data_IF_307146820730
#
_entry.id   IF_307146820730
#
_cell.length_a   1.000
_cell.length_b   1.000
_cell.length_c   1.000
_cell.angle_alpha   90.00
_cell.angle_beta   90.00
_cell.angle_gamma   90.00
#
_symmetry.space_group_name_H-M   'P 1'
#
loop_
_entity.id
_entity.type
_entity.pdbx_description
1 polymer ?
#
# COMPACT_ATOMS: atom_id res chain seq x y z
N UNK A 1 -31.83 51.86 -2.73
CA UNK A 1 -30.35 51.12 -3.85
C UNK A 1 -30.35 49.57 -2.90
N UNK A 2 -31.55 49.00 -3.05
CA UNK A 2 -31.31 47.27 -3.19
C UNK A 2 -31.90 46.86 -3.88
N UNK A 3 -31.37 45.96 -5.17
CA UNK A 3 -32.20 45.54 -6.06
C UNK A 3 -31.67 43.81 -5.63
N UNK A 4 -32.90 43.05 -6.25
CA UNK A 4 -32.69 41.77 -5.94
C UNK A 4 -31.19 40.93 -6.00
N UNK A 5 -30.82 41.30 -7.19
CA UNK A 5 -29.88 40.70 -7.89
C UNK A 5 -28.68 41.54 -6.04
N UNK A 6 -28.44 42.33 -5.88
CA UNK A 6 -27.34 42.89 -4.85
C UNK A 6 -27.58 41.73 -3.57
N UNK A 7 -28.64 41.67 -3.43
CA UNK A 7 -29.02 40.33 -2.39
C UNK A 7 -28.83 38.97 -2.30
N UNK A 8 -29.14 38.42 -3.47
CA UNK A 8 -28.67 37.20 -3.78
C UNK A 8 -27.13 37.39 -4.19
N UNK A 9 -26.30 38.31 -4.58
CA UNK A 9 -24.99 37.92 -4.78
C UNK A 9 -24.87 38.24 -3.37
N UNK A 10 -24.86 38.76 -2.26
CA UNK A 10 -24.30 38.52 -0.76
C UNK A 10 -24.89 37.37 -0.11
N UNK A 11 -25.91 36.48 -0.56
CA UNK A 11 -26.27 34.98 -0.18
C UNK A 11 -25.25 34.28 -0.90
N UNK A 12 -25.00 34.26 -2.35
CA UNK A 12 -24.16 33.42 -2.69
C UNK A 12 -22.86 33.39 -2.24
N UNK A 13 -22.20 34.57 -1.63
CA UNK A 13 -20.94 34.99 -1.49
C UNK A 13 -20.78 34.50 0.17
N UNK A 14 -21.71 34.80 0.64
CA UNK A 14 -21.88 34.16 2.20
C UNK A 14 -21.80 32.38 2.02
N UNK A 15 -22.49 32.05 1.33
CA UNK A 15 -22.76 30.55 1.16
C UNK A 15 -21.24 29.81 0.91
N UNK A 16 -20.56 30.49 -0.04
CA UNK A 16 -18.88 30.22 -1.00
C UNK A 16 -18.31 30.30 0.14
N UNK A 17 -18.28 31.72 1.54
CA UNK A 17 -17.38 31.76 2.25
C UNK A 17 -17.38 30.41 3.16
N UNK A 18 -18.40 30.10 3.75
CA UNK A 18 -19.00 29.00 4.73
C UNK A 18 -18.80 27.56 4.35
N UNK A 19 -18.83 27.41 2.62
CA UNK A 19 -17.72 26.53 2.37
C UNK A 19 -16.60 26.22 2.10
N UNK A 20 -15.75 27.04 1.82
CA UNK A 20 -14.42 27.67 1.99
C UNK A 20 -13.56 27.31 3.42
N UNK A 21 -14.98 27.97 4.55
CA UNK A 21 -14.28 27.64 6.21
C UNK A 21 -14.64 26.48 6.33
N UNK A 22 -15.37 25.36 5.98
CA UNK A 22 -15.39 23.83 6.11
C UNK A 22 -14.42 22.95 5.36
N UNK A 23 -14.34 23.58 4.14
CA UNK A 23 -13.35 22.63 3.79
C UNK A 23 -11.84 22.92 4.37
N UNK A 24 -11.85 24.12 4.55
CA UNK A 24 -10.27 24.44 5.72
C UNK A 24 -10.42 24.08 6.35
N UNK A 25 -11.31 23.62 7.22
CA UNK A 25 -11.36 22.79 8.48
C UNK A 25 -11.30 21.35 8.43
N UNK A 26 -12.28 20.77 7.36
CA UNK A 26 -11.89 19.58 7.17
C UNK A 26 -10.18 19.16 6.61
N UNK A 27 -9.34 20.47 6.11
CA UNK A 27 -8.03 19.78 5.38
C UNK A 27 -7.44 20.24 6.99
N UNK A 28 -7.50 21.32 7.64
CA UNK A 28 -6.59 21.05 9.03
C UNK A 28 -6.95 19.72 10.02
N UNK A 29 -7.99 19.46 10.25
CA UNK A 29 -8.38 17.61 10.66
C UNK A 29 -7.37 16.99 10.11
N UNK A 30 -7.28 16.76 8.73
CA UNK A 30 -6.95 15.53 7.64
C UNK A 30 -5.14 16.11 8.39
N UNK A 31 -4.23 16.92 8.28
CA UNK A 31 -3.09 17.40 8.39
C UNK A 31 -2.40 17.04 9.78
N UNK A 32 -3.33 16.93 10.92
CA UNK A 32 -2.92 16.17 12.36
C UNK A 32 -2.93 14.84 12.39
N UNK A 33 -3.70 14.45 11.69
CA UNK A 33 -3.73 12.64 11.61
C UNK A 33 -2.61 12.35 11.01
N UNK A 34 -2.22 11.06 12.28
CA UNK A 34 -1.09 9.85 12.31
C UNK A 34 -1.43 8.82 11.47
N UNK A 35 -1.51 8.32 10.32
CA UNK A 35 -1.56 7.94 9.49
C UNK A 35 -0.66 5.99 10.03
N UNK A 36 0.06 6.26 11.35
CA UNK A 36 0.81 5.08 11.03
C UNK A 36 0.35 3.82 11.76
N UNK A 37 0.74 2.69 10.73
CA UNK A 37 0.24 1.81 11.54
C UNK A 37 1.28 0.68 12.00
N UNK A 38 0.52 0.39 12.88
CA UNK A 38 2.19 -1.15 13.75
C UNK A 38 1.67 -2.00 13.03
N UNK A 39 2.92 -2.92 12.03
CA UNK A 39 2.69 -3.94 11.37
C UNK A 39 3.91 -4.95 11.52
N UNK A 40 3.62 -6.30 12.13
CA UNK A 40 4.93 -7.24 12.29
C UNK A 40 3.91 -8.44 11.10
N UNK A 41 5.46 -8.79 10.53
CA UNK A 41 5.35 -9.58 9.48
C UNK A 41 6.55 -10.41 9.94
N UNK A 42 5.93 -12.19 9.65
CA UNK A 42 6.64 -13.24 10.13
C UNK A 42 7.20 -13.94 9.23
N UNK A 43 8.11 -13.61 8.46
CA UNK A 43 8.34 -15.16 6.94
C UNK A 43 8.74 -16.84 7.71
N UNK A 44 8.18 -17.69 7.18
CA UNK A 44 8.64 -18.51 7.36
C UNK A 44 9.22 -19.37 6.63
N UNK A 45 10.08 -20.40 5.87
CA UNK A 45 10.47 -21.56 5.22
C UNK A 45 10.15 -20.88 3.88
N UNK A 46 11.29 -19.77 3.96
CA UNK A 46 11.71 -19.06 2.40
C UNK A 46 12.70 -20.11 1.57
N UNK A 47 12.22 -20.37 0.37
CA UNK A 47 12.71 -21.27 -0.60
C UNK A 47 12.68 -20.43 -2.11
N UNK A 48 14.38 -20.13 -2.63
CA UNK A 48 14.43 -19.74 -4.29
C UNK A 48 14.53 -21.18 -4.67
N UNK A 49 14.49 -21.42 -6.12
CA UNK A 49 14.44 -22.40 -6.87
C UNK A 49 15.03 -21.94 -8.46
N UNK A 50 15.82 -22.25 -8.87
CA UNK A 50 16.64 -21.64 -10.32
C UNK A 50 15.63 -22.35 -11.00
N UNK A 51 14.44 -22.11 -12.43
CA UNK A 51 13.91 -22.62 -13.09
C UNK A 51 14.46 -21.49 -14.31
N UNK A 52 13.98 -22.91 -15.66
CA UNK A 52 14.35 -22.43 -16.78
C UNK A 52 12.99 -21.05 -17.91
N UNK A 53 13.55 -20.46 -18.08
CA UNK A 53 12.89 -18.90 -18.42
C UNK A 53 12.84 -18.98 -20.29
N UNK A 54 11.28 -19.39 -20.69
CA UNK A 54 10.80 -19.53 -22.03
C UNK A 54 10.40 -17.95 -22.58
N UNK A 55 10.23 -17.34 -21.68
CA UNK A 55 9.34 -15.96 -22.15
C UNK A 55 10.61 -14.80 -21.96
N UNK A 56 11.27 -14.90 -21.20
CA UNK A 56 12.39 -13.52 -20.80
C UNK A 56 13.67 -13.94 -22.08
N UNK A 57 14.08 -13.07 -22.66
CA UNK A 57 15.53 -13.30 -23.22
C UNK A 57 16.73 -13.97 -22.22
N UNK A 58 16.46 -13.86 -20.96
CA UNK A 58 17.57 -15.01 -19.92
C UNK A 58 17.02 -16.43 -19.96
N UNK A 59 18.08 -16.96 -20.65
CA UNK A 59 17.79 -18.59 -19.91
C UNK A 59 17.19 -18.93 -19.26
N UNK A 60 17.48 -18.54 -17.79
CA UNK A 60 16.63 -18.74 -16.42
C UNK A 60 16.52 -17.73 -15.78
N UNK A 61 15.51 -17.83 -14.64
CA UNK A 61 15.04 -17.24 -13.66
C UNK A 61 14.84 -17.66 -12.03
N UNK A 62 15.36 -17.46 -11.29
CA UNK A 62 15.05 -17.77 -9.90
C UNK A 62 13.49 -17.27 -9.70
N UNK A 63 12.96 -18.42 -9.03
CA UNK A 63 11.58 -18.13 -8.77
C UNK A 63 11.57 -18.37 -7.01
N UNK A 64 11.62 -17.37 -6.23
CA UNK A 64 11.13 -17.32 -4.87
C UNK A 64 9.59 -17.87 -4.20
N UNK A 65 9.38 -18.58 -3.41
CA UNK A 65 8.62 -19.27 -2.45
C UNK A 65 8.93 -18.71 -1.07
N UNK A 66 7.67 -18.39 -0.42
CA UNK A 66 7.73 -18.12 0.73
C UNK A 66 6.71 -17.95 1.64
N UNK A 67 6.61 -18.79 2.96
CA UNK A 67 5.55 -18.32 3.84
C UNK A 67 5.49 -17.10 4.45
N UNK A 68 4.36 -16.64 4.23
CA UNK A 68 4.49 -15.27 5.79
C UNK A 68 3.12 -15.62 6.35
N UNK A 69 3.36 -14.46 7.74
CA UNK A 69 2.49 -14.35 8.31
C UNK A 69 2.38 -12.89 8.79
N UNK A 70 1.11 -12.18 8.40
CA UNK A 70 1.16 -10.71 8.92
C UNK A 70 0.14 -10.08 9.46
N UNK A 71 0.40 -9.64 10.69
CA UNK A 71 -0.52 -8.75 11.93
C UNK A 71 -0.26 -7.84 11.84
N UNK A 72 -1.13 -6.52 11.90
CA UNK A 72 -1.09 -5.04 11.88
C UNK A 72 -2.55 -4.25 12.40
N UNK A 73 -2.88 -3.52 12.86
CA UNK A 73 -3.93 -2.85 12.86
C UNK A 73 -3.66 -1.23 12.49
N UNK A 74 -5.01 -1.43 11.12
CA UNK A 74 -5.01 0.49 10.38
C UNK A 74 -5.40 0.60 10.79
N UNK A 75 -6.47 0.54 11.95
CA UNK A 75 -7.21 1.70 12.57
C UNK A 75 -7.24 2.93 12.60
N UNK A 76 -5.80 3.50 12.96
CA UNK A 76 -5.68 4.83 12.25
C UNK A 76 -5.28 5.16 11.04
N UNK A 77 -5.37 4.89 10.49
CA UNK A 77 -4.98 5.11 8.37
C UNK A 77 -6.86 5.02 8.04
N UNK A 78 -7.91 4.69 9.02
CA UNK A 78 -8.78 5.08 8.40
C UNK A 78 -9.73 6.43 8.54
N UNK A 79 -9.39 7.28 8.35
CA UNK A 79 -9.94 8.95 8.96
C UNK A 79 -11.76 9.09 7.90
N UNK A 80 -12.51 9.83 8.37
CA UNK A 80 -13.83 9.95 7.77
C UNK A 80 -14.16 9.79 6.31
N UNK A 81 -12.93 10.37 5.53
CA UNK A 81 -13.26 9.58 4.10
C UNK A 81 -13.07 8.72 3.26
N UNK A 82 -11.68 7.77 4.24
CA UNK A 82 -10.97 6.29 3.56
C UNK A 82 -11.81 5.49 3.92
N UNK A 83 -12.86 4.67 3.12
CA UNK A 83 -13.30 3.37 3.06
C UNK A 83 -12.83 2.16 2.97
N UNK A 84 -11.75 2.16 2.25
CA UNK A 84 -10.78 1.15 1.86
C UNK A 84 -9.29 0.98 1.86
N UNK A 85 -8.57 0.36 2.03
CA UNK A 85 -7.09 -0.05 2.46
C UNK A 85 -6.48 -0.52 1.25
N UNK A 86 -5.86 -0.58 0.28
CA UNK A 86 -5.43 -1.46 -0.88
C UNK A 86 -3.73 -2.07 0.37
N UNK A 87 -3.59 -3.07 0.79
CA UNK A 87 -2.64 -3.43 1.27
C UNK A 87 -1.73 -4.01 0.46
N UNK A 88 -0.61 -4.12 0.11
CA UNK A 88 0.46 -5.33 -0.35
C UNK A 88 1.49 -5.30 0.09
N UNK A 89 2.12 -6.22 0.13
CA UNK A 89 3.57 -6.93 0.28
C UNK A 89 4.47 -7.20 -0.53
N UNK A 90 5.71 -6.45 -0.67
CA UNK A 90 6.34 -6.25 -1.32
C UNK A 90 7.80 -6.95 -1.11
N UNK A 91 8.27 -7.57 -1.92
CA UNK A 91 9.92 -7.73 -1.94
C UNK A 91 10.62 -6.89 -2.84
N UNK A 92 11.66 -6.85 -1.97
CA UNK A 92 12.60 -4.93 -2.05
C UNK A 92 13.93 -5.81 -2.18
N UNK A 93 15.07 -5.57 -3.36
CA UNK A 93 16.45 -6.52 -3.41
C UNK A 93 16.95 -5.39 -4.38
N UNK A 94 18.34 -5.49 -4.12
CA UNK A 94 19.19 -4.46 -4.76
C UNK A 94 19.62 -5.59 -5.93
N UNK A 95 20.00 -5.30 -7.11
CA UNK A 95 21.33 -6.36 -8.42
C UNK A 95 22.04 -5.53 -8.74
N UNK A 96 23.36 -6.10 -9.14
CA UNK A 96 24.27 -5.39 -10.17
C UNK A 96 23.37 -4.18 -11.14
N UNK A 97 22.91 -4.93 -11.94
CA UNK A 97 22.23 -4.19 -12.81
C UNK A 97 21.38 -3.37 -12.35
N UNK A 98 20.36 -3.10 -11.30
CA UNK A 98 19.52 -2.41 -11.03
C UNK A 98 19.54 -2.05 -9.12
N UNK A 99 19.39 -0.85 -9.16
CA UNK A 99 19.38 -0.65 -7.86
C UNK A 99 17.98 -0.71 -6.95
N UNK A 100 17.34 -0.59 -6.93
CA UNK A 100 15.79 -0.80 -6.95
C UNK A 100 14.48 -1.78 -7.72
N UNK A 101 14.95 -3.16 -7.29
CA UNK A 101 13.47 -3.96 -7.25
C UNK A 101 12.79 -4.06 -7.06
N UNK A 102 12.00 -4.26 -7.13
CA UNK A 102 10.33 -4.24 -6.33
C UNK A 102 9.32 -5.52 -7.07
N UNK A 103 8.82 -6.40 -6.23
CA UNK A 103 8.42 -7.82 -6.82
C UNK A 103 7.17 -7.98 -5.60
N UNK A 104 6.29 -7.18 -6.05
CA UNK A 104 4.41 -7.43 -5.71
C UNK A 104 4.21 -9.39 -4.74
N UNK A 105 4.44 -9.57 -3.59
CA UNK A 105 4.06 -10.81 -3.52
C UNK A 105 2.76 -11.11 -3.02
N UNK A 106 1.72 -10.03 -2.51
CA UNK A 106 0.79 -10.66 -1.80
C UNK A 106 0.08 -9.26 -1.92
N UNK A 107 -1.01 -9.42 -1.97
CA UNK A 107 -2.20 -7.96 -1.62
C UNK A 107 -3.67 -8.64 -1.00
N UNK A 108 -3.96 -7.61 -0.65
CA UNK A 108 -5.20 -7.61 -0.03
C UNK A 108 -6.57 -6.25 1.10
N UNK A 109 -7.67 -6.57 0.00
CA UNK A 109 -8.20 -4.95 0.65
C UNK A 109 -8.55 -5.28 2.18
N UNK A 110 -8.58 -3.95 2.70
CA UNK A 110 -8.75 -4.01 4.30
C UNK A 110 -10.15 -3.18 4.38
N UNK A 111 -11.17 -2.91 4.77
CA UNK A 111 -12.16 -2.35 4.35
C UNK A 111 -12.92 -2.17 6.17
N UNK A 112 -13.10 -0.62 5.92
CA UNK A 112 -13.34 -0.11 7.31
C UNK A 112 -14.33 -0.59 7.78
N UNK A 113 -15.69 -1.23 7.61
CA UNK A 113 -16.53 -1.42 8.11
C UNK A 113 -16.75 -3.23 8.69
N UNK A 114 -15.52 -4.48 8.07
CA UNK A 114 -15.51 -5.35 7.91
C UNK A 114 -14.40 -5.65 9.19
N UNK A 115 -13.06 -5.57 8.72
CA UNK A 115 -12.06 -5.86 8.90
C UNK A 115 -10.70 -4.62 9.02
N UNK A 116 -10.75 -3.88 10.23
CA UNK A 116 -9.69 -2.78 10.13
C UNK A 116 -8.28 -3.71 11.06
N UNK A 117 -8.16 -4.51 11.72
CA UNK A 117 -7.26 -5.64 12.38
C UNK A 117 -6.93 -6.39 11.12
N UNK A 118 -5.97 -6.43 10.47
CA UNK A 118 -5.52 -7.98 9.64
C UNK A 118 -4.15 -8.62 10.39
N UNK A 119 -4.79 -9.51 10.61
CA UNK A 119 -4.15 -11.10 11.52
C UNK A 119 -4.08 -12.07 10.52
N UNK A 120 -3.17 -12.51 9.54
CA UNK A 120 -3.48 -13.20 8.46
C UNK A 120 -1.90 -14.06 8.76
N UNK A 121 -2.24 -15.59 8.75
CA UNK A 121 -1.48 -16.42 9.53
C UNK A 121 -1.26 -17.60 8.14
N UNK A 122 -0.11 -17.52 7.47
CA UNK A 122 1.03 -18.75 6.99
C UNK A 122 0.20 -18.85 5.31
N UNK A 123 0.28 -17.45 5.39
CA UNK A 123 -0.03 -17.12 4.00
C UNK A 123 0.95 -17.87 2.78
N UNK A 124 0.59 -17.59 1.77
CA UNK A 124 1.84 -17.89 0.32
C UNK A 124 1.20 -16.56 -0.18
N UNK A 125 2.49 -17.13 -1.42
CA UNK A 125 2.84 -15.63 -2.46
C UNK A 125 1.68 -15.72 -3.28
N UNK A 126 1.01 -14.69 -3.93
CA UNK A 126 -0.13 -14.78 -4.70
C UNK A 126 0.51 -14.45 -5.85
N UNK A 127 1.42 -13.93 -6.16
CA UNK A 127 2.47 -13.69 -7.08
C UNK A 127 3.72 -14.48 -7.17
N UNK A 128 3.85 -14.87 -8.32
CA UNK A 128 5.61 -15.59 -8.14
C UNK A 128 6.68 -14.28 -8.19
N UNK A 129 7.22 -14.58 -7.56
CA UNK A 129 8.73 -13.84 -7.24
C UNK A 129 9.57 -14.63 -7.88
N UNK A 130 9.73 -13.91 -9.33
CA UNK A 130 10.69 -13.87 -10.25
C UNK A 130 11.35 -13.07 -10.65
N UNK A 131 13.03 -13.70 -10.57
CA UNK A 131 14.00 -12.60 -10.74
C UNK A 131 14.42 -12.72 -12.24
N UNK A 132 14.67 -11.51 -13.28
CA UNK A 132 15.43 -11.98 -14.48
C UNK A 132 16.89 -12.28 -13.96
N UNK A 133 17.35 -14.00 -14.45
CA UNK A 133 18.70 -14.35 -13.92
C UNK A 133 18.63 -15.11 -13.22
N UNK A 134 20.00 -15.25 -12.26
CA UNK A 134 20.53 -16.27 -11.12
C UNK A 134 20.77 -15.05 -9.80
N UNK A 135 20.57 -14.05 -10.38
CA UNK A 135 20.76 -13.08 -8.99
C UNK A 135 20.55 -13.02 -7.64
N UNK A 136 18.97 -13.88 -7.74
CA UNK A 136 18.56 -14.41 -6.42
C UNK A 136 18.96 -15.38 -5.24
N UNK A 137 19.31 -15.90 -6.13
CA UNK A 137 19.48 -17.24 -5.67
C UNK A 137 20.87 -17.56 -4.40
N UNK A 138 21.68 -16.40 -4.72
CA UNK A 138 22.92 -16.12 -3.93
C UNK A 138 22.63 -14.86 -3.22
N UNK A 139 21.51 -13.80 -3.35
CA UNK A 139 21.39 -12.50 -3.14
C UNK A 139 21.58 -12.38 -1.43
N UNK A 140 22.27 -11.69 -0.87
CA UNK A 140 22.67 -11.32 0.61
C UNK A 140 21.37 -11.28 1.52
N UNK A 141 20.80 -10.41 1.12
CA UNK A 141 19.50 -10.03 1.63
C UNK A 141 18.07 -9.71 1.44
N UNK A 142 16.85 -9.93 1.11
CA UNK A 142 15.79 -8.96 0.88
C UNK A 142 14.82 -9.13 1.73
N UNK A 143 14.26 -7.57 1.35
CA UNK A 143 13.67 -6.91 2.80
C UNK A 143 12.33 -7.00 2.26
N UNK A 144 11.58 -7.32 3.00
CA UNK A 144 9.73 -7.70 2.89
C UNK A 144 9.64 -6.00 3.50
N UNK A 145 8.52 -5.12 2.67
CA UNK A 145 7.64 -4.11 3.06
C UNK A 145 6.66 -4.07 2.53
N UNK A 146 5.74 -3.58 3.88
CA UNK A 146 4.25 -4.04 3.72
C UNK A 146 3.90 -2.32 3.22
N UNK A 147 3.14 -2.02 2.22
CA UNK A 147 2.72 -0.45 1.64
C UNK A 147 1.79 -0.81 1.38
N UNK A 148 0.38 0.44 2.01
CA UNK A 148 -0.67 0.32 1.48
C UNK A 148 -1.21 1.75 1.31
N UNK A 149 -1.95 2.12 0.41
CA UNK A 149 -3.02 3.03 -0.35
C UNK A 149 -4.28 3.16 -0.01
N UNK A 150 -5.17 4.56 0.05
CA UNK A 150 -6.34 4.90 0.65
C UNK A 150 -7.07 5.24 -0.15
#
# INVERSE_FOLDING_TARGET
MHSIYSRANALFAFMLWVLAAVTFACFLSTTFLDYSAKVEITVNNPRVRSIADYSSSSEKADLGMLDFSISGDFSKAFNWNVKQLFVYLVAEYETPENTMNQVVLWDSIVMRSERVILDERRLQSKYYFLDDGTNLLNHPNVTLVLRYVS
#
